data_IF_988510868314
#
_entry.id   IF_988510868314
#
_cell.length_a   1.000
_cell.length_b   1.000
_cell.length_c   1.000
_cell.angle_alpha   90.00
_cell.angle_beta   90.00
_cell.angle_gamma   90.00
#
_symmetry.space_group_name_H-M   'P 1'
#
loop_
_entity.id
_entity.type
_entity.pdbx_description
1 polymer ?
#
# COMPACT_ATOMS: atom_id res chain seq x y z
N UNK A 1 -34.23 66.28 -33.48
CA UNK A 1 -33.21 65.71 -35.63
C UNK A 1 -33.22 64.28 -35.71
N UNK A 2 -34.17 63.92 -36.74
CA UNK A 2 -33.92 62.54 -37.07
C UNK A 2 -33.80 61.20 -36.42
N UNK A 3 -34.90 59.99 -36.40
CA UNK A 3 -35.12 59.08 -37.43
C UNK A 3 -34.34 58.68 -38.35
N UNK A 4 -34.97 57.37 -38.49
CA UNK A 4 -34.51 56.65 -39.58
C UNK A 4 -32.83 55.49 -39.28
N UNK A 5 -32.58 54.08 -39.85
CA UNK A 5 -33.65 53.68 -40.50
C UNK A 5 -33.10 51.86 -40.33
N UNK A 6 -33.44 51.04 -40.60
CA UNK A 6 -33.31 49.58 -40.78
C UNK A 6 -32.88 49.22 -41.69
N UNK A 7 -31.63 48.15 -41.70
CA UNK A 7 -31.80 46.99 -42.64
C UNK A 7 -31.17 45.99 -41.99
N UNK A 8 -31.67 44.85 -42.25
CA UNK A 8 -31.08 43.16 -42.10
C UNK A 8 -30.29 43.17 -43.18
N UNK A 9 -29.33 42.10 -42.95
CA UNK A 9 -29.07 41.15 -43.50
C UNK A 9 -28.39 40.26 -43.04
N UNK A 10 -28.93 39.30 -43.38
CA UNK A 10 -28.44 37.32 -43.41
C UNK A 10 -27.79 36.87 -43.95
N UNK A 11 -26.57 36.20 -43.62
CA UNK A 11 -25.75 35.06 -44.40
C UNK A 11 -24.40 34.82 -43.70
N UNK A 12 -23.98 33.22 -43.44
CA UNK A 12 -24.05 32.51 -43.79
C UNK A 12 -23.21 31.82 -42.58
N UNK A 13 -24.21 30.66 -42.61
CA UNK A 13 -23.85 29.42 -41.55
C UNK A 13 -23.06 28.64 -41.99
N UNK A 14 -21.61 28.42 -42.29
CA UNK A 14 -20.84 27.21 -43.37
C UNK A 14 -20.38 26.21 -42.16
N UNK A 15 -20.28 25.13 -42.56
CA UNK A 15 -20.55 23.70 -41.64
C UNK A 15 -18.92 23.64 -41.47
N UNK A 16 -18.82 23.23 -39.95
CA UNK A 16 -17.19 22.41 -39.71
C UNK A 16 -17.19 21.02 -40.43
N UNK A 17 -16.25 20.51 -40.90
CA UNK A 17 -16.05 19.40 -41.28
C UNK A 17 -16.02 18.23 -40.35
N UNK A 18 -16.71 17.18 -40.12
CA UNK A 18 -16.73 16.25 -39.48
C UNK A 18 -15.25 15.49 -39.81
N UNK A 19 -14.07 15.39 -38.28
CA UNK A 19 -13.00 14.93 -38.30
C UNK A 19 -13.50 13.43 -37.67
N UNK A 20 -13.18 12.03 -38.53
CA UNK A 20 -13.00 10.87 -38.48
C UNK A 20 -12.70 10.31 -37.22
N UNK A 21 -13.77 9.61 -36.24
CA UNK A 21 -13.08 9.15 -35.32
C UNK A 21 -11.98 8.09 -35.26
N UNK A 22 -11.33 8.49 -34.93
CA UNK A 22 -10.06 7.36 -35.39
C UNK A 22 -9.71 6.35 -33.75
N UNK A 23 -10.48 5.15 -34.14
CA UNK A 23 -11.02 4.56 -33.11
C UNK A 23 -10.12 3.54 -33.12
N UNK A 24 -8.17 3.55 -33.77
CA UNK A 24 -7.40 3.01 -33.53
C UNK A 24 -6.53 3.23 -32.29
N UNK A 25 -6.18 4.34 -31.90
CA UNK A 25 -5.38 5.02 -30.60
C UNK A 25 -5.62 4.41 -29.49
N UNK A 26 -6.76 3.70 -28.84
CA UNK A 26 -7.41 3.25 -27.49
C UNK A 26 -6.68 1.95 -27.07
N UNK A 27 -6.71 0.95 -27.95
CA UNK A 27 -6.36 -0.03 -27.56
C UNK A 27 -4.48 -0.33 -27.80
N UNK A 28 -3.64 0.12 -28.41
CA UNK A 28 -2.00 -0.21 -28.05
C UNK A 28 -1.89 0.48 -26.94
N UNK A 29 -2.71 1.49 -26.16
CA UNK A 29 -2.18 2.04 -24.66
C UNK A 29 -2.46 1.40 -23.86
N UNK A 30 -4.07 0.31 -23.68
CA UNK A 30 -3.96 -0.64 -22.92
C UNK A 30 -3.45 -1.89 -22.69
N UNK A 31 -2.96 -2.22 -24.04
CA UNK A 31 -1.82 -3.53 -23.63
C UNK A 31 -0.50 -2.95 -23.11
N UNK A 32 0.22 -1.85 -23.27
CA UNK A 32 1.38 -1.27 -22.71
C UNK A 32 1.15 -0.91 -20.88
N UNK A 33 -0.38 -0.86 -20.52
CA UNK A 33 -1.00 -0.40 -19.14
C UNK A 33 -0.61 -1.51 -18.25
N UNK A 34 -1.19 -2.62 -18.98
CA UNK A 34 -1.65 -3.84 -19.02
C UNK A 34 -0.03 -4.72 -18.47
N UNK A 35 0.38 -4.37 -18.88
CA UNK A 35 1.86 -5.08 -19.02
C UNK A 35 2.60 -3.94 -18.01
N UNK A 36 1.95 -2.88 -17.45
CA UNK A 36 2.58 -1.79 -16.15
C UNK A 36 2.19 -2.16 -15.07
N UNK A 37 0.94 -2.79 -15.26
CA UNK A 37 0.25 -3.23 -14.17
C UNK A 37 0.90 -4.84 -13.44
N UNK A 38 1.08 -6.09 -14.35
CA UNK A 38 1.75 -7.30 -14.25
C UNK A 38 2.54 -7.22 -13.29
N UNK A 39 3.62 -6.62 -13.56
CA UNK A 39 4.48 -6.11 -12.60
C UNK A 39 4.91 -5.45 -11.16
N UNK A 40 3.67 -5.88 -10.76
CA UNK A 40 3.26 -5.35 -9.40
C UNK A 40 3.53 -6.41 -8.62
N UNK A 41 4.45 -7.53 -9.06
CA UNK A 41 4.99 -8.76 -8.43
C UNK A 41 4.88 -8.49 -6.71
N UNK A 42 4.10 -9.03 -5.78
CA UNK A 42 4.59 -9.11 -3.92
C UNK A 42 5.89 -9.76 -3.91
N UNK A 43 6.65 -9.35 -2.81
CA UNK A 43 7.63 -9.47 -2.55
C UNK A 43 7.94 -11.35 -2.48
N UNK A 44 8.67 -12.01 -3.00
CA UNK A 44 8.79 -13.51 -2.25
C UNK A 44 8.97 -13.90 -1.20
N UNK A 45 8.50 -14.33 -0.14
CA UNK A 45 9.35 -15.03 1.55
C UNK A 45 10.48 -14.37 1.36
N UNK A 46 11.60 -15.08 0.56
CA UNK A 46 13.10 -14.76 0.72
C UNK A 46 13.21 -13.03 0.19
N UNK A 47 12.58 -12.85 -0.18
CA UNK A 47 12.60 -11.41 0.08
C UNK A 47 12.55 -10.29 0.98
N UNK A 48 10.91 -10.68 1.61
CA UNK A 48 11.01 -10.20 2.74
C UNK A 48 12.16 -10.53 4.14
N UNK A 49 12.46 -11.95 3.91
CA UNK A 49 13.72 -12.04 5.04
C UNK A 49 14.73 -11.17 4.55
N UNK A 50 15.42 -11.18 3.65
CA UNK A 50 16.36 -10.50 2.91
C UNK A 50 16.24 -9.04 3.63
N UNK A 51 15.07 -8.24 3.28
CA UNK A 51 14.32 -6.87 3.71
C UNK A 51 14.97 -6.66 5.16
N UNK A 52 14.46 -7.66 6.17
CA UNK A 52 14.43 -7.72 7.73
C UNK A 52 15.61 -8.06 7.98
N UNK A 53 16.42 -8.70 7.15
CA UNK A 53 17.93 -8.74 7.51
C UNK A 53 18.80 -8.00 7.58
N UNK A 54 18.25 -6.99 6.45
CA UNK A 54 19.49 -5.87 5.96
C UNK A 54 19.05 -5.12 7.38
N UNK A 55 18.40 -5.08 8.13
CA UNK A 55 18.56 -3.76 9.17
C UNK A 55 19.58 -4.24 9.96
N UNK A 56 20.47 -3.41 10.77
CA UNK A 56 21.24 -3.05 11.41
C UNK A 56 20.91 -3.24 12.73
N UNK A 57 19.89 -3.95 13.46
CA UNK A 57 19.62 -3.85 14.81
C UNK A 57 20.64 -3.58 15.84
N UNK A 58 22.18 -3.29 15.96
CA UNK A 58 22.80 -2.50 16.81
C UNK A 58 22.88 -1.35 17.17
N UNK A 59 22.07 -0.84 15.78
CA UNK A 59 21.94 0.71 15.15
C UNK A 59 20.81 1.26 16.14
N UNK A 60 20.65 2.45 16.27
CA UNK A 60 19.13 2.89 16.80
C UNK A 60 18.31 3.17 15.71
N UNK A 61 18.87 3.12 14.63
CA UNK A 61 18.10 3.59 13.03
C UNK A 61 17.62 2.26 12.68
N UNK A 62 18.76 1.14 12.99
CA UNK A 62 18.18 -0.77 12.38
C UNK A 62 17.31 -0.96 13.18
N UNK A 63 17.23 -0.83 14.82
CA UNK A 63 16.47 -0.98 15.47
C UNK A 63 15.27 -0.78 15.19
N UNK A 64 14.25 0.66 15.01
CA UNK A 64 13.57 1.33 14.42
C UNK A 64 13.04 0.59 12.71
N UNK A 65 14.06 1.03 11.83
CA UNK A 65 13.90 0.48 10.43
C UNK A 65 13.21 -0.88 10.73
N UNK A 66 13.86 -1.94 11.46
CA UNK A 66 13.36 -3.32 11.81
C UNK A 66 11.86 -3.71 12.44
N UNK A 67 11.61 -2.77 13.11
CA UNK A 67 10.44 -2.89 13.74
C UNK A 67 9.42 -2.40 12.74
N UNK A 68 9.69 -1.12 12.30
CA UNK A 68 8.56 -0.53 11.09
C UNK A 68 8.13 -1.87 10.03
N UNK A 69 9.47 -2.15 9.06
CA UNK A 69 9.41 -2.95 8.43
C UNK A 69 8.71 -4.34 8.71
N UNK A 70 8.89 -5.15 10.21
CA UNK A 70 8.06 -5.96 10.69
C UNK A 70 6.95 -5.59 10.75
N UNK A 71 5.97 -4.74 11.31
CA UNK A 71 5.27 -4.19 11.28
C UNK A 71 4.13 -4.33 10.06
N UNK A 72 5.08 -3.31 8.96
CA UNK A 72 4.19 -3.81 7.84
C UNK A 72 3.87 -4.69 6.80
N UNK A 73 5.01 -5.67 7.63
CA UNK A 73 4.85 -7.02 6.21
C UNK A 73 4.28 -7.93 7.23
N UNK A 74 4.12 -8.06 8.45
CA UNK A 74 3.27 -9.11 9.57
C UNK A 74 2.27 -8.61 9.41
N UNK A 75 2.04 -7.39 10.00
CA UNK A 75 0.48 -6.96 10.26
C UNK A 75 -0.39 -5.97 8.66
N UNK A 76 0.63 -5.93 7.48
CA UNK A 76 -0.03 -5.21 6.49
C UNK A 76 -0.51 -3.59 6.76
N UNK A 77 0.08 -3.46 8.13
CA UNK A 77 -0.37 -1.80 8.36
C UNK A 77 0.36 -0.99 7.07
N UNK A 78 -0.84 0.12 7.07
CA UNK A 78 -0.27 0.96 5.94
C UNK A 78 0.70 2.16 6.84
N UNK A 79 1.75 2.47 5.99
CA UNK A 79 2.44 3.47 6.29
C UNK A 79 2.38 4.70 7.54
N UNK A 80 1.57 5.59 7.17
CA UNK A 80 0.34 6.14 7.74
C UNK A 80 -0.17 5.96 9.02
N UNK A 81 -0.68 4.86 9.10
CA UNK A 81 -0.86 3.73 10.43
C UNK A 81 -0.09 3.44 11.42
N UNK A 82 1.50 3.20 10.86
CA UNK A 82 2.64 3.00 11.30
C UNK A 82 3.09 4.42 12.13
N UNK A 83 3.04 5.17 11.06
CA UNK A 83 3.49 6.53 11.44
C UNK A 83 2.81 7.16 12.69
N UNK A 84 1.49 7.25 12.64
CA UNK A 84 0.19 7.90 13.57
C UNK A 84 0.55 6.50 15.19
N UNK A 85 0.88 5.65 14.71
CA UNK A 85 1.01 4.39 16.23
C UNK A 85 1.88 5.15 17.42
N UNK A 86 0.49 5.42 18.71
CA UNK A 86 0.74 5.50 19.60
C UNK A 86 0.90 4.43 20.65
N UNK A 87 2.02 5.24 22.13
CA UNK A 87 2.32 3.96 22.86
C UNK A 87 0.72 3.51 23.71
N UNK A 88 -0.16 4.20 24.07
CA UNK A 88 -1.92 3.67 24.38
C UNK A 88 -1.92 2.48 23.15
N UNK A 89 -1.72 2.88 21.91
CA UNK A 89 -2.54 1.79 21.01
C UNK A 89 -2.04 0.27 21.58
N UNK A 90 -0.80 0.06 21.90
CA UNK A 90 -0.66 -1.25 21.79
C UNK A 90 -1.06 -1.74 23.71
N UNK A 91 -1.91 -2.59 23.89
CA UNK A 91 -2.06 -3.70 24.87
C UNK A 91 -1.31 -5.16 24.99
N UNK A 92 0.33 -4.71 25.92
CA UNK A 92 1.38 -5.43 26.01
C UNK A 92 0.28 -6.60 26.89
N UNK A 93 -0.12 -6.45 27.70
CA UNK A 93 -1.21 -7.48 28.43
C UNK A 93 -2.18 -8.62 27.76
N UNK A 94 -2.84 -8.08 27.13
CA UNK A 94 -3.92 -8.66 26.01
C UNK A 94 -3.43 -8.91 24.67
N UNK A 95 -2.00 -8.49 24.56
CA UNK A 95 -0.91 -9.18 23.11
C UNK A 95 -1.83 -8.38 22.14
N UNK A 96 -2.65 -7.29 21.95
CA UNK A 96 -3.49 -6.61 20.92
C UNK A 96 -3.00 -5.32 20.54
N UNK A 97 -3.15 -4.69 18.94
CA UNK A 97 -3.10 -3.37 18.69
C UNK A 97 -3.94 -2.86 18.29
N UNK A 98 -4.40 -1.65 18.69
CA UNK A 98 -5.28 -0.64 17.83
C UNK A 98 -4.83 0.80 16.78
N UNK A 99 -5.69 -0.16 15.99
CA UNK A 99 -5.44 0.77 14.58
C UNK A 99 -6.26 1.85 14.83
N UNK A 100 -5.91 2.99 14.56
CA UNK A 100 -6.81 4.62 14.41
C UNK A 100 -7.00 4.29 12.98
N UNK A 101 -7.86 4.87 12.35
CA UNK A 101 -7.76 5.35 11.03
C UNK A 101 -8.22 6.13 10.78
N UNK A 102 -7.26 7.27 10.14
CA UNK A 102 -7.03 8.42 9.73
C UNK A 102 -8.30 9.32 9.40
N UNK A 103 -9.19 8.17 8.62
CA UNK A 103 -10.75 8.49 8.07
C UNK A 103 -12.25 7.61 8.43
N UNK A 104 -12.78 8.47 9.65
CA UNK A 104 -14.25 8.04 10.30
C UNK A 104 -13.91 7.31 11.68
N UNK A 105 -13.14 7.78 12.17
CA UNK A 105 -13.46 7.63 13.22
C UNK A 105 -13.33 6.28 14.03
N UNK A 106 -13.21 4.93 13.34
CA UNK A 106 -13.21 3.74 13.48
C UNK A 106 -11.68 2.96 14.11
N UNK A 107 -11.51 2.52 15.36
CA UNK A 107 -10.50 1.85 15.78
C UNK A 107 -10.77 -0.12 15.06
N UNK A 108 -9.14 -0.30 15.19
CA UNK A 108 -9.78 -1.60 14.39
C UNK A 108 -8.31 -2.33 15.42
N UNK A 109 -8.73 -3.71 16.11
CA UNK A 109 -8.04 -4.00 17.42
C UNK A 109 -7.39 -5.51 16.25
N UNK A 110 -6.10 -5.46 16.60
CA UNK A 110 -5.39 -6.78 15.93
C UNK A 110 -4.55 -7.72 16.70
N UNK A 111 -4.23 -8.67 16.90
CA UNK A 111 -3.43 -9.60 17.26
C UNK A 111 -1.45 -8.95 17.01
N UNK A 112 -1.58 -8.88 18.24
CA UNK A 112 0.13 -8.56 18.13
C UNK A 112 1.08 -9.80 18.24
N UNK A 113 1.43 -10.35 17.08
CA UNK A 113 2.18 -11.78 17.13
C UNK A 113 3.45 -11.13 18.20
N UNK A 114 3.93 -12.47 18.83
CA UNK A 114 5.45 -12.05 19.79
C UNK A 114 6.24 -11.51 19.00
N UNK A 115 7.18 -11.60 17.33
CA UNK A 115 8.16 -11.01 17.01
C UNK A 115 7.42 -10.00 16.46
N UNK A 116 6.55 -9.68 16.38
CA UNK A 116 6.00 -8.08 16.19
C UNK A 116 6.45 -7.38 17.58
N UNK A 117 5.82 -7.69 18.54
CA UNK A 117 5.64 -6.76 19.97
C UNK A 117 7.60 -7.48 20.40
N UNK A 118 8.31 -8.05 20.25
CA UNK A 118 9.52 -8.29 20.53
C UNK A 118 10.49 -6.92 19.78
N UNK A 119 10.28 -6.90 18.41
CA UNK A 119 10.70 -6.11 17.43
C UNK A 119 10.50 -4.33 18.23
N UNK A 120 9.03 -4.41 18.50
CA UNK A 120 8.57 -2.93 18.77
C UNK A 120 9.16 -2.64 20.60
N UNK A 121 9.43 -3.90 21.43
CA UNK A 121 10.08 -3.64 22.55
C UNK A 121 11.24 -3.30 22.65
N UNK A 122 12.19 -3.96 22.07
CA UNK A 122 13.64 -3.85 21.39
C UNK A 122 14.23 -2.50 20.45
N UNK A 123 12.96 -1.90 20.40
CA UNK A 123 12.80 -0.58 19.76
C UNK A 123 12.83 0.36 20.65
N UNK A 124 11.85 0.51 21.80
CA UNK A 124 11.30 0.88 22.64
C UNK A 124 12.50 1.22 23.76
N UNK A 125 13.20 -0.12 23.84
CA UNK A 125 14.45 0.01 25.17
C UNK A 125 15.51 1.01 24.56
N UNK A 126 16.08 0.71 23.39
CA UNK A 126 17.39 0.55 23.13
C UNK A 126 17.68 1.58 22.03
N UNK A 127 16.15 1.72 21.05
CA UNK A 127 16.59 2.67 20.12
C UNK A 127 16.20 4.23 20.01
N UNK A 128 14.85 4.07 20.83
CA UNK A 128 13.85 5.30 21.27
C UNK A 128 15.00 6.50 21.80
N UNK A 129 14.69 7.24 20.98
CA UNK A 129 15.98 8.49 22.03
C UNK A 129 14.72 8.95 23.39
N UNK A 130 15.37 9.48 24.80
CA UNK A 130 14.95 9.58 25.83
C UNK A 130 14.63 10.91 25.43
N UNK A 131 14.86 11.82 24.67
CA UNK A 131 14.49 13.04 24.64
C UNK A 131 13.77 13.33 23.69
N UNK A 132 12.48 12.21 23.27
CA UNK A 132 11.43 12.09 22.44
C UNK A 132 10.38 13.10 23.14
N UNK A 133 10.08 14.14 22.23
CA UNK A 133 8.40 14.62 22.68
C UNK A 133 7.04 13.98 21.88
N UNK A 134 6.96 13.58 23.03
CA UNK A 134 5.21 13.10 22.61
C UNK A 134 5.17 11.68 22.94
N UNK A 135 3.90 10.78 22.51
CA UNK A 135 3.36 9.47 23.11
C UNK A 135 3.77 8.88 22.15
N UNK A 136 4.00 9.35 20.64
CA UNK A 136 3.86 8.15 19.40
C UNK A 136 5.40 6.92 19.36
N UNK A 137 4.81 5.86 18.84
CA UNK A 137 6.18 4.99 19.32
C UNK A 137 7.30 5.06 18.18
N UNK A 138 7.12 5.58 17.21
CA UNK A 138 7.99 5.49 16.38
C UNK A 138 8.34 7.35 15.94
N UNK A 139 9.55 7.88 16.09
CA UNK A 139 10.54 8.55 16.10
C UNK A 139 11.79 9.25 14.95
N UNK A 140 12.30 10.57 14.44
CA UNK A 140 13.26 10.44 14.15
C UNK A 140 14.09 10.12 14.57
N UNK A 141 15.09 9.86 13.73
CA UNK A 141 16.84 9.47 14.90
C UNK A 141 17.73 11.04 15.07
N UNK A 142 17.20 11.87 14.12
CA UNK A 142 18.29 12.97 14.12
C UNK A 142 17.15 14.48 14.99
N UNK A 143 17.82 15.19 16.04
CA UNK A 143 17.00 15.97 16.60
C UNK A 143 16.95 17.47 15.89
N UNK A 144 15.09 17.42 16.39
CA UNK A 144 14.67 17.45 16.62
C UNK A 144 13.38 15.92 16.90
N UNK A 145 13.06 15.30 17.60
CA UNK A 145 12.89 14.04 17.96
C UNK A 145 11.55 13.98 17.91
N UNK A 146 10.84 14.30 16.47
CA UNK A 146 9.41 14.29 16.28
C UNK A 146 8.86 12.76 15.94
N UNK A 147 7.88 12.75 15.57
CA UNK A 147 7.04 11.60 15.01
C UNK A 147 7.28 11.33 13.48
N UNK A 148 7.26 10.20 13.60
CA UNK A 148 8.01 10.41 12.10
C UNK A 148 6.45 10.11 10.91
N UNK A 149 6.88 10.92 9.89
CA UNK A 149 5.69 10.89 8.94
C UNK A 149 5.53 9.61 8.21
N UNK A 150 4.23 9.72 7.24
CA UNK A 150 4.11 8.82 6.34
C UNK A 150 5.13 8.74 5.13
N UNK A 151 6.10 9.60 4.71
CA UNK A 151 6.97 9.90 4.12
C UNK A 151 7.78 9.65 4.64
N UNK A 152 8.36 9.41 5.75
CA UNK A 152 9.42 9.32 6.19
C UNK A 152 9.87 7.66 6.51
N UNK A 153 8.64 6.95 6.71
CA UNK A 153 8.38 4.99 6.32
C UNK A 153 8.09 4.69 5.22
N UNK A 154 7.84 5.50 4.37
CA UNK A 154 8.10 5.28 2.87
C UNK A 154 9.70 5.16 2.29
N UNK A 155 10.66 6.11 3.16
CA UNK A 155 11.63 5.89 2.71
C UNK A 155 12.76 5.15 3.47
N UNK A 156 12.10 4.50 4.74
CA UNK A 156 12.71 3.09 5.65
C UNK A 156 12.21 2.17 4.41
N UNK A 157 10.84 1.99 3.98
CA UNK A 157 10.81 0.90 3.12
C UNK A 157 12.03 0.74 2.00
N UNK A 158 11.79 2.08 1.22
CA UNK A 158 12.75 2.07 -0.11
C UNK A 158 14.33 2.40 0.44
N UNK A 159 14.84 2.63 1.08
CA UNK A 159 16.15 2.59 1.80
C UNK A 159 16.92 1.21 2.31
N UNK A 160 15.56 0.41 3.07
CA UNK A 160 15.86 -0.93 2.81
C UNK A 160 16.11 -1.73 1.77
N UNK A 161 15.18 -1.60 0.50
CA UNK A 161 15.15 -2.40 -0.60
C UNK A 161 16.54 -1.96 -1.13
N UNK A 162 16.89 -0.58 -1.33
CA UNK A 162 17.99 -0.31 -1.73
C UNK A 162 19.18 -1.22 -1.16
N UNK A 163 19.53 -1.51 0.04
CA UNK A 163 20.77 -2.10 0.92
C UNK A 163 20.65 -3.66 0.31
N UNK A 164 19.20 -4.29 -0.47
CA UNK A 164 19.15 -5.37 -0.54
C UNK A 164 19.47 -5.64 -2.24
N UNK A 165 19.37 -4.57 -2.82
CA UNK A 165 19.71 -4.42 -4.58
C UNK A 165 18.34 -4.89 -4.80
N UNK A 166 17.36 -4.69 -4.57
CA UNK A 166 16.06 -4.65 -5.05
C UNK A 166 15.13 -3.74 -6.06
N UNK A 167 14.58 -3.84 -7.20
CA UNK A 167 13.84 -2.57 -7.90
C UNK A 167 13.31 -1.48 -6.67
N UNK A 168 12.58 -0.88 -6.69
CA UNK A 168 11.81 0.38 -5.22
C UNK A 168 10.67 -0.15 -5.11
N UNK A 169 10.46 -0.40 -3.67
CA UNK A 169 10.09 -1.15 -3.15
C UNK A 169 9.61 0.12 -2.27
N UNK A 170 7.84 0.14 -2.22
CA UNK A 170 7.50 0.78 -1.35
C UNK A 170 6.15 0.57 -0.70
N UNK A 171 6.28 0.80 0.96
CA UNK A 171 4.90 0.32 1.55
C UNK A 171 3.63 -0.25 1.39
N UNK A 172 3.06 -0.01 0.31
CA UNK A 172 2.25 -0.68 -0.69
C UNK A 172 2.71 -1.56 -1.00
N UNK A 173 3.82 -2.11 -1.66
CA UNK A 173 4.54 -3.19 -2.11
C UNK A 173 4.41 -4.22 -0.99
N UNK A 174 4.87 -3.69 -0.08
CA UNK A 174 4.97 -4.55 0.91
C UNK A 174 3.72 -4.89 1.90
N UNK A 175 2.92 -3.86 1.51
CA UNK A 175 1.43 -4.91 1.44
C UNK A 175 0.80 -5.60 0.67
N UNK A 176 0.73 -5.58 -0.44
CA UNK A 176 0.54 -6.44 -1.34
C UNK A 176 0.88 -7.65 -1.12
N UNK A 177 2.38 -7.72 -0.26
CA UNK A 177 3.55 -9.30 -0.39
C UNK A 177 2.77 -9.86 0.74
N UNK A 178 2.01 -9.17 2.08
CA UNK A 178 1.61 -9.25 3.27
C UNK A 178 0.42 -10.38 2.48
N UNK A 179 -0.83 -9.60 1.46
CA UNK A 179 -1.93 -10.11 1.26
C UNK A 179 -1.24 -11.52 0.53
N UNK A 180 -0.79 -11.28 -0.20
CA UNK A 180 -0.36 -12.17 -1.30
C UNK A 180 0.40 -13.63 -0.51
N UNK A 181 1.22 -13.71 0.54
CA UNK A 181 1.56 -14.87 1.32
C UNK A 181 0.47 -15.30 1.84
N UNK A 182 -0.86 -14.79 2.74
CA UNK A 182 -1.62 -15.06 3.19
C UNK A 182 -2.94 -15.74 2.14
N UNK A 183 -2.65 -15.18 0.54
CA UNK A 183 -4.09 -15.82 -0.16
C UNK A 183 -2.75 -17.33 -0.38
N UNK A 184 -1.72 -16.93 -0.54
CA UNK A 184 -0.90 -18.62 -0.85
C UNK A 184 -0.91 -19.48 0.31
N UNK A 185 -1.27 -18.98 1.54
CA UNK A 185 -1.10 -19.88 2.86
C UNK A 185 -2.54 -20.52 2.83
N UNK A 186 -3.92 -20.23 1.95
CA UNK A 186 -5.01 -20.84 1.79
C UNK A 186 -5.88 -19.70 2.37
N UNK A 187 -5.76 -18.43 3.24
CA UNK A 187 -6.34 -17.63 3.38
C UNK A 187 -7.73 -16.71 2.23
N UNK A 188 -8.93 -16.92 2.49
CA UNK A 188 -9.61 -16.10 1.75
C UNK A 188 -9.74 -14.85 1.50
N UNK A 189 -10.03 -14.59 0.27
CA UNK A 189 -10.37 -13.23 -0.36
C UNK A 189 -10.95 -12.04 1.05
N UNK A 190 -12.17 -12.38 1.30
CA UNK A 190 -13.23 -11.70 2.49
C UNK A 190 -11.88 -12.06 3.73
N UNK A 191 -11.20 -12.51 4.38
CA UNK A 191 -10.08 -12.76 5.48
C UNK A 191 -9.26 -11.74 4.90
N UNK A 192 -8.96 -11.99 3.84
CA UNK A 192 -7.20 -11.06 3.38
C UNK A 192 -8.17 -9.76 3.62
N UNK A 193 -9.66 -9.25 3.38
CA UNK A 193 -10.33 -7.95 3.24
C UNK A 193 -10.37 -7.78 4.52
N UNK A 194 -10.48 -8.23 5.62
CA UNK A 194 -10.88 -7.80 6.70
C UNK A 194 -9.84 -7.59 7.49
N UNK A 195 -8.49 -8.92 7.00
CA UNK A 195 -7.33 -8.75 8.01
C UNK A 195 -6.72 -7.58 7.74
N UNK A 196 -6.45 -6.93 6.26
CA UNK A 196 -6.06 -5.66 5.59
C UNK A 196 -6.44 -4.38 6.07
N UNK A 197 -7.95 -4.91 6.28
CA UNK A 197 -8.73 -3.61 6.66
C UNK A 197 -9.43 -2.75 5.28
N UNK A 198 -9.85 -3.56 4.75
CA UNK A 198 -9.92 -2.94 3.26
C UNK A 198 -11.71 -2.57 3.16
N UNK A 199 -12.25 -1.19 2.99
CA UNK A 199 -13.61 -0.75 3.07
C UNK A 199 -14.24 -1.33 2.15
N UNK A 200 -13.92 -1.56 1.16
CA UNK A 200 -14.18 -1.93 -0.20
C UNK A 200 -13.98 -3.52 -0.61
N UNK A 201 -14.83 -4.75 -1.14
CA UNK A 201 -14.25 -5.73 -1.47
C UNK A 201 -13.74 -5.48 -2.82
N UNK A 202 -13.79 -4.17 -3.74
CA UNK A 202 -13.33 -4.41 -4.71
C UNK A 202 -11.86 -3.89 -4.41
N UNK A 203 -11.29 -3.59 -3.22
CA UNK A 203 -9.85 -3.28 -3.11
C UNK A 203 -9.30 -4.83 -2.78
N UNK A 204 -10.33 -5.94 -2.53
CA UNK A 204 -9.45 -6.83 -2.13
C UNK A 204 -9.68 -7.72 -3.21
N UNK A 205 -10.42 -7.58 -4.55
CA UNK A 205 -10.50 -8.27 -5.26
C UNK A 205 -9.48 -8.11 -6.33
N UNK A 206 -8.28 -7.00 -6.16
CA UNK A 206 -7.16 -6.48 -7.23
C UNK A 206 -6.13 -8.29 -6.98
N UNK A 207 -6.34 -9.04 -5.38
CA UNK A 207 -5.66 -9.89 -5.16
C UNK A 207 -6.37 -11.45 -6.24
N UNK A 208 -7.55 -11.18 -6.57
CA UNK A 208 -7.65 -12.48 -6.64
C UNK A 208 -7.36 -12.76 -7.85
N UNK A 209 -6.75 -12.05 -9.16
CA UNK A 209 -5.06 -12.32 -10.04
C UNK A 209 -4.39 -13.49 -9.56
N UNK A 210 -3.90 -13.22 -8.33
CA UNK A 210 -2.55 -13.96 -7.76
C UNK A 210 -2.79 -15.65 -7.46
N UNK A 211 -4.36 -15.75 -7.23
CA UNK A 211 -4.43 -17.28 -7.10
C UNK A 211 -5.18 -17.70 -8.31
N UNK A 212 -3.98 -18.14 -9.61
CA UNK A 212 -4.22 -18.46 -10.55
C UNK A 212 -4.91 -19.93 -10.81
N UNK A 213 -4.74 -20.62 -9.27
CA UNK A 213 -5.17 -22.43 -9.07
C UNK A 213 -6.49 -22.01 -8.46
N UNK A 214 -6.69 -21.28 -7.76
CA UNK A 214 -8.48 -21.10 -7.48
C UNK A 214 -9.08 -20.57 -8.47
N UNK A 215 -8.69 -19.47 -9.58
CA UNK A 215 -8.83 -19.42 -10.42
C UNK A 215 -9.30 -20.27 -11.67
N UNK A 216 -8.81 -21.01 -11.90
CA UNK A 216 -8.59 -22.60 -13.11
C UNK A 216 -9.60 -23.42 -12.46
N UNK A 217 -9.77 -23.70 -11.04
CA UNK A 217 -11.21 -24.43 -10.86
C UNK A 217 -12.57 -24.15 -10.98
N UNK A 218 -12.80 -22.80 -11.40
CA UNK A 218 -14.13 -22.10 -11.79
C UNK A 218 -13.78 -21.54 -13.25
N UNK A 219 -12.62 -21.88 -13.73
CA UNK A 219 -12.85 -21.38 -15.42
C UNK A 219 -13.41 -22.37 -16.25
N UNK A 220 -14.41 -22.27 -17.16
CA UNK A 220 -15.03 -23.08 -17.93
C UNK A 220 -14.02 -22.95 -19.13
N UNK A 221 -14.34 -24.49 -19.51
CA UNK A 221 -13.03 -24.54 -20.40
C UNK A 221 -13.52 -23.85 -21.83
N UNK A 222 -12.71 -23.21 -22.48
CA UNK A 222 -12.70 -22.35 -23.93
C UNK A 222 -13.46 -23.22 -24.75
N UNK A 223 -14.35 -22.78 -25.45
CA UNK A 223 -15.17 -23.53 -26.74
C UNK A 223 -14.49 -23.82 -27.95
N UNK A 224 -13.18 -23.80 -28.14
CA UNK A 224 -12.84 -23.43 -29.36
C UNK A 224 -11.96 -25.06 -29.13
N UNK A 225 -11.77 -25.38 -28.75
CA UNK A 225 -10.57 -26.98 -28.59
C UNK A 225 -12.00 -28.03 -29.04
N UNK A 226 -12.90 -27.80 -29.48
CA UNK A 226 -13.88 -28.76 -29.85
C UNK A 226 -13.41 -29.34 -31.68
N UNK A 227 -12.93 -29.99 -31.79
CA UNK A 227 -12.75 -30.80 -33.37
C UNK A 227 -13.07 -31.74 -33.22
#
# INVERSE_FOLDING_TARGET
>A
MALRRRVQTAAARRGAPDRPCDRKAGQRSRVVQDRRNARKTAANSDQVQRLLASCDTSTRSGCRDFAVLTMLVRLGLRAGEVAKLQLEHIDWRAGEIVIAHSKGNRTERLPLPADVGEAIAAYLRHGRPASTQGRTVFVRITAPHHALTTGAVTQIVRHAGERCGFEPIHAHRLRHTAATLMLRGGASLPEIGQLLRHRNAITTSIYAKVDRDALRSIARPWPGDVA
#
